data_IF_219030830106
#
_entry.id   IF_219030830106
#
_cell.length_a   1.000
_cell.length_b   1.000
_cell.length_c   1.000
_cell.angle_alpha   90.00
_cell.angle_beta   90.00
_cell.angle_gamma   90.00
#
_symmetry.space_group_name_H-M   'P 1'
#
loop_
_entity.id
_entity.type
_entity.pdbx_description
1 polymer ?
#
# COMPACT_ATOMS: atom_id res chain seq x y z
N UNK A 1 0.27 1.16 -13.33
CA UNK A 1 -0.48 2.75 -12.63
C UNK A 1 -1.95 3.05 -12.71
N UNK A 2 -2.50 2.73 -11.82
CA UNK A 2 -3.76 3.16 -12.02
C UNK A 2 -4.37 4.26 -11.72
N UNK A 3 -5.05 4.81 -12.97
CA UNK A 3 -5.79 6.46 -12.64
C UNK A 3 -7.00 6.28 -12.16
N UNK A 4 -7.06 6.90 -11.13
CA UNK A 4 -8.29 7.33 -9.95
C UNK A 4 -8.63 8.51 -10.44
N UNK A 5 -10.15 8.48 -10.44
CA UNK A 5 -10.83 9.76 -10.83
C UNK A 5 -11.63 10.22 -9.45
N UNK A 6 -11.10 12.04 -8.71
CA UNK A 6 -12.26 12.11 -7.89
C UNK A 6 -12.41 13.66 -7.75
N UNK A 7 -13.86 13.12 -7.55
CA UNK A 7 -14.74 14.39 -7.47
C UNK A 7 -14.27 15.29 -6.17
N UNK A 8 -13.67 16.62 -6.06
CA UNK A 8 -13.39 17.65 -5.50
C UNK A 8 -14.16 18.75 -5.44
N UNK A 9 -14.38 19.37 -4.33
CA UNK A 9 -15.54 21.02 -3.63
C UNK A 9 -14.08 21.93 -4.80
N UNK A 10 -14.71 23.29 -5.17
CA UNK A 10 -13.91 24.14 -6.03
C UNK A 10 -12.87 24.71 -5.20
N UNK A 11 -12.71 24.70 -3.86
CA UNK A 11 -12.43 25.22 -2.85
C UNK A 11 -10.91 24.65 -2.53
N UNK A 12 -11.50 22.95 -2.58
CA UNK A 12 -10.02 22.17 -2.59
C UNK A 12 -9.29 22.09 -4.03
N UNK A 13 -9.80 22.32 -4.95
CA UNK A 13 -9.21 22.54 -6.04
C UNK A 13 -8.56 23.98 -5.92
N UNK A 14 -9.06 25.17 -5.94
CA UNK A 14 -8.07 26.27 -5.45
C UNK A 14 -6.90 26.57 -4.58
N UNK A 15 -7.59 25.37 -3.24
CA UNK A 15 -6.05 25.43 -2.67
C UNK A 15 -5.15 24.60 -3.15
N UNK A 16 -5.34 23.08 -3.26
CA UNK A 16 -4.53 22.46 -4.69
C UNK A 16 -3.34 23.16 -5.66
N UNK A 17 -4.42 24.03 -6.32
CA UNK A 17 -3.23 24.60 -7.96
C UNK A 17 -2.40 25.60 -7.23
N UNK A 18 -3.06 26.71 -5.96
CA UNK A 18 -1.85 27.58 -5.29
C UNK A 18 -1.18 26.66 -4.74
N UNK A 19 -1.09 25.52 -3.84
CA UNK A 19 -0.05 24.65 -3.57
C UNK A 19 1.40 23.90 -4.57
N UNK A 20 0.52 23.48 -5.67
CA UNK A 20 1.46 23.13 -6.68
C UNK A 20 2.09 24.62 -7.36
N UNK A 21 1.68 25.56 -7.45
CA UNK A 21 2.48 26.89 -7.78
C UNK A 21 3.61 27.01 -7.26
N UNK A 22 3.05 27.14 -5.57
CA UNK A 22 4.28 27.57 -4.60
C UNK A 22 5.72 26.43 -4.69
N UNK A 23 4.73 24.74 -5.01
CA UNK A 23 6.09 23.77 -4.92
C UNK A 23 6.48 23.66 -6.89
N UNK A 24 6.42 24.69 -7.70
CA UNK A 24 6.75 24.33 -8.69
C UNK A 24 6.73 22.85 -9.43
N UNK A 25 5.20 22.11 -8.96
CA UNK A 25 4.93 20.65 -9.00
C UNK A 25 3.37 20.87 -10.03
N UNK A 26 3.37 19.96 -10.84
CA UNK A 26 1.95 19.86 -11.22
C UNK A 26 0.89 19.16 -9.77
N UNK A 27 -0.51 19.41 -10.41
CA UNK A 27 -1.18 19.08 -9.24
C UNK A 27 -1.35 17.94 -8.87
N UNK A 28 -1.56 16.89 -10.22
CA UNK A 28 -1.43 15.60 -9.72
C UNK A 28 -0.20 14.83 -8.89
N UNK A 29 1.15 15.40 -9.14
CA UNK A 29 2.24 14.93 -8.38
C UNK A 29 2.03 15.71 -6.86
N UNK A 30 1.45 16.70 -6.29
CA UNK A 30 1.05 17.03 -5.23
C UNK A 30 -0.08 16.38 -4.55
N UNK A 31 -0.77 16.06 -5.21
CA UNK A 31 -1.98 14.64 -4.72
C UNK A 31 -1.43 13.53 -4.61
N UNK A 32 -0.29 13.23 -5.45
CA UNK A 32 -0.01 11.59 -5.03
C UNK A 32 1.28 12.17 -4.18
N UNK A 33 2.29 12.70 -3.84
CA UNK A 33 3.10 13.26 -2.36
C UNK A 33 1.95 13.17 -1.20
N UNK A 34 0.91 13.92 -0.90
CA UNK A 34 0.28 13.72 0.00
C UNK A 34 -1.01 12.09 0.67
N UNK A 35 -1.24 11.56 -0.71
CA UNK A 35 -1.53 10.58 -0.41
C UNK A 35 -0.14 9.39 0.30
N UNK A 36 0.64 9.49 -0.34
CA UNK A 36 1.92 8.94 -0.26
C UNK A 36 2.63 9.07 1.09
N UNK A 37 2.21 10.35 1.63
CA UNK A 37 2.85 11.10 3.06
C UNK A 37 1.48 10.16 4.32
N UNK A 38 0.51 10.38 3.72
CA UNK A 38 -0.63 9.82 4.44
C UNK A 38 -0.79 8.27 4.83
N UNK A 39 -0.17 7.66 3.46
CA UNK A 39 0.06 6.20 3.80
C UNK A 39 1.02 5.55 4.64
N UNK A 40 2.31 6.29 4.35
CA UNK A 40 3.38 5.94 4.63
C UNK A 40 3.28 6.01 6.29
N UNK A 41 2.66 7.23 6.75
CA UNK A 41 2.29 7.24 8.36
C UNK A 41 1.36 6.11 8.74
N UNK A 42 0.59 5.34 7.87
CA UNK A 42 -0.51 4.57 8.18
C UNK A 42 0.05 3.16 7.76
N UNK A 43 1.30 2.89 6.98
CA UNK A 43 1.96 1.59 7.44
C UNK A 43 2.42 0.80 8.03
N UNK A 44 1.30 -0.23 8.61
CA UNK A 44 1.73 -1.35 8.96
C UNK A 44 2.53 -1.82 8.60
N UNK A 45 3.69 -2.67 8.84
CA UNK A 45 4.39 -3.64 8.49
C UNK A 45 3.55 -4.85 8.62
N UNK A 46 3.50 -5.44 6.48
CA UNK A 46 2.80 -6.29 6.23
C UNK A 46 3.13 -7.54 6.81
N UNK A 47 2.31 -8.76 6.84
CA UNK A 47 2.34 -9.90 7.13
C UNK A 47 3.81 -10.30 6.57
N UNK A 48 3.81 -10.06 5.49
CA UNK A 48 4.99 -10.49 4.80
C UNK A 48 6.66 -9.76 5.70
N UNK A 49 6.72 -8.25 5.49
CA UNK A 49 7.73 -7.77 6.23
C UNK A 49 8.22 -8.63 7.79
N UNK A 50 7.20 -8.65 8.48
CA UNK A 50 7.02 -9.07 9.54
C UNK A 50 7.44 -10.63 9.86
N UNK A 51 7.20 -11.33 8.61
CA UNK A 51 7.80 -13.09 8.78
C UNK A 51 8.73 -13.47 7.62
N UNK A 52 9.22 -12.35 7.01
CA UNK A 52 10.79 -12.49 6.51
C UNK A 52 11.47 -13.01 6.74
N UNK A 53 11.83 -12.40 7.79
CA UNK A 53 13.14 -12.96 9.19
C UNK A 53 12.68 -14.66 9.22
N UNK A 54 11.70 -14.70 9.38
CA UNK A 54 11.14 -16.24 9.46
C UNK A 54 11.08 -17.30 8.49
N UNK A 55 11.53 -16.57 7.04
CA UNK A 55 11.16 -17.42 6.21
C UNK A 55 12.92 -17.90 5.76
N UNK A 56 12.87 -19.47 6.06
CA UNK A 56 14.24 -20.11 5.74
C UNK A 56 14.84 -19.93 7.66
N UNK A 57 14.11 -19.53 8.20
CA UNK A 57 14.44 -19.99 10.12
C UNK A 57 14.44 -21.19 10.27
N UNK A 58 12.64 -22.03 9.75
CA UNK A 58 12.20 -23.17 10.01
C UNK A 58 12.65 -23.77 8.79
N UNK A 59 13.11 -25.30 9.20
CA UNK A 59 13.05 -26.31 7.75
C UNK A 59 12.01 -26.84 7.88
N UNK A 60 10.89 -26.38 7.57
CA UNK A 60 9.18 -27.66 7.30
C UNK A 60 9.72 -28.58 6.51
N UNK A 61 8.96 -29.60 6.87
CA UNK A 61 8.93 -30.67 5.87
C UNK A 61 8.72 -30.53 4.69
N UNK A 62 9.59 -31.17 3.13
CA UNK A 62 9.65 -30.97 1.96
C UNK A 62 8.39 -31.40 1.69
N UNK A 63 7.47 -32.24 2.01
CA UNK A 63 6.09 -33.12 2.03
C UNK A 63 4.98 -31.97 1.92
N UNK A 64 4.98 -30.99 2.95
CA UNK A 64 4.00 -30.31 3.54
C UNK A 64 4.06 -29.44 2.44
N UNK A 65 4.99 -28.58 2.01
CA UNK A 65 5.15 -27.68 0.85
C UNK A 65 4.18 -27.89 -0.23
N UNK A 66 4.17 -29.00 -0.85
CA UNK A 66 3.95 -29.29 -2.47
C UNK A 66 2.59 -30.34 -2.23
N UNK A 67 2.04 -31.05 -1.00
CA UNK A 67 0.82 -31.85 -0.73
C UNK A 67 -0.12 -31.03 -0.74
N UNK A 68 -1.64 -31.28 -1.12
CA UNK A 68 -3.03 -30.90 -1.19
C UNK A 68 -3.37 -30.93 0.03
N UNK A 69 -3.21 -30.03 1.03
CA UNK A 69 -3.99 -29.93 2.48
C UNK A 69 -5.48 -31.11 2.21
N UNK A 70 -5.17 -32.14 3.10
CA UNK A 70 -6.84 -32.73 3.36
C UNK A 70 -7.61 -32.69 4.45
N UNK A 71 -8.26 -31.96 4.70
CA UNK A 71 -8.75 -31.81 5.88
C UNK A 71 -9.42 -30.57 6.56
N UNK A 72 -8.43 -29.44 5.77
CA UNK A 72 -8.96 -28.32 6.67
C UNK A 72 -9.86 -27.55 6.49
N UNK A 73 -10.36 -27.09 7.63
CA UNK A 73 -12.11 -26.26 7.78
C UNK A 73 -12.67 -27.37 7.86
N UNK A 74 -13.12 -28.58 7.95
CA UNK A 74 -14.00 -29.69 8.72
C UNK A 74 -14.05 -29.49 9.83
N UNK A 75 -15.30 -29.45 10.57
CA UNK A 75 -15.93 -28.95 11.74
C UNK A 75 -16.19 -30.73 12.13
#
# INVERSE_FOLDING_TARGET
METVTLKMERKHIALLKEQAKALGRSQAAVVRDLIDQHLAQKKRPSLYDRAKDLCGSVCGSKDLSTRPMTGYGRD
#
